data_IF_289650760698
#
_entry.id   IF_289650760698
#
_cell.length_a   1.000
_cell.length_b   1.000
_cell.length_c   1.000
_cell.angle_alpha   90.00
_cell.angle_beta   90.00
_cell.angle_gamma   90.00
#
_symmetry.space_group_name_H-M   'P 1'
#
loop_
_entity.id
_entity.type
_entity.pdbx_description
1 polymer ?
#
# COMPACT_ATOMS: atom_id res chain seq x y z
N UNK A 1 41.05 -28.96 -17.43
CA UNK A 1 40.08 -28.24 -15.88
C UNK A 1 38.95 -29.10 -16.18
N UNK A 2 38.57 -29.33 -14.35
CA UNK A 2 37.57 -30.32 -14.65
C UNK A 2 36.26 -30.30 -15.35
N UNK A 3 35.32 -31.39 -15.56
CA UNK A 3 34.32 -31.97 -16.20
C UNK A 3 33.35 -30.90 -15.28
N UNK A 4 33.32 -31.04 -14.27
CA UNK A 4 32.04 -30.40 -12.83
C UNK A 4 31.78 -29.22 -13.00
N UNK A 5 33.40 -28.61 -13.16
CA UNK A 5 33.72 -26.79 -13.57
C UNK A 5 32.59 -26.38 -14.30
N UNK A 6 33.28 -27.03 -15.63
CA UNK A 6 32.42 -26.58 -16.85
C UNK A 6 31.04 -26.76 -17.01
N UNK A 7 30.33 -27.96 -15.95
CA UNK A 7 29.10 -28.13 -16.58
C UNK A 7 28.55 -27.22 -15.43
N UNK A 8 29.21 -26.64 -14.35
CA UNK A 8 28.40 -25.89 -13.53
C UNK A 8 28.30 -24.28 -14.39
N UNK A 9 29.43 -24.00 -14.99
CA UNK A 9 29.33 -23.07 -15.50
C UNK A 9 28.58 -22.85 -16.67
N UNK A 10 28.27 -23.86 -17.62
CA UNK A 10 27.41 -23.55 -18.83
C UNK A 10 25.81 -23.98 -18.43
N UNK A 11 26.01 -24.20 -17.42
CA UNK A 11 24.04 -24.67 -17.27
C UNK A 11 23.69 -24.82 -15.96
N UNK A 12 24.22 -24.75 -14.67
CA UNK A 12 23.74 -24.61 -13.54
C UNK A 12 24.10 -23.27 -12.98
N UNK A 13 24.57 -22.43 -13.25
CA UNK A 13 24.83 -20.94 -12.66
C UNK A 13 23.72 -20.00 -14.01
N UNK A 14 23.83 -20.04 -15.40
CA UNK A 14 22.43 -19.92 -16.42
C UNK A 14 20.82 -20.29 -15.66
N UNK A 15 20.94 -21.48 -15.59
CA UNK A 15 19.33 -21.81 -14.72
C UNK A 15 19.24 -20.84 -12.88
N UNK A 16 19.93 -21.17 -12.18
CA UNK A 16 20.10 -20.57 -11.34
C UNK A 16 20.18 -18.67 -11.58
N UNK A 17 20.50 -18.17 -12.61
CA UNK A 17 20.05 -17.23 -12.87
C UNK A 17 18.60 -16.67 -13.45
N UNK A 18 18.38 -17.59 -14.20
CA UNK A 18 16.53 -17.53 -14.11
C UNK A 18 16.03 -17.51 -13.32
N UNK A 19 15.95 -18.54 -12.44
CA UNK A 19 15.30 -18.93 -11.17
C UNK A 19 15.08 -17.69 -10.71
N UNK A 20 16.38 -17.00 -10.04
CA UNK A 20 16.67 -15.97 -9.15
C UNK A 20 15.61 -14.83 -9.43
N UNK A 21 15.87 -14.57 -10.75
CA UNK A 21 15.08 -13.37 -11.69
C UNK A 21 13.81 -13.75 -11.66
N UNK A 22 13.37 -15.14 -12.13
CA UNK A 22 11.46 -15.03 -12.52
C UNK A 22 11.02 -14.82 -10.98
N UNK A 23 11.81 -15.83 -10.15
CA UNK A 23 11.16 -15.12 -8.68
C UNK A 23 11.32 -13.84 -8.11
N UNK A 24 12.25 -12.79 -8.17
CA UNK A 24 12.29 -12.02 -7.88
C UNK A 24 11.57 -10.76 -8.53
N UNK A 25 11.20 -11.06 -9.79
CA UNK A 25 9.68 -10.34 -10.94
C UNK A 25 8.52 -10.66 -10.37
N UNK A 26 8.00 -12.52 -9.60
CA UNK A 26 7.31 -12.94 -9.14
C UNK A 26 6.74 -12.09 -7.83
N UNK A 27 8.07 -12.25 -6.94
CA UNK A 27 7.51 -11.32 -5.51
C UNK A 27 7.48 -10.04 -5.81
N UNK A 28 7.78 -9.34 -6.74
CA UNK A 28 7.90 -7.70 -7.21
C UNK A 28 6.49 -7.58 -7.48
N UNK A 29 6.33 -8.23 -8.63
CA UNK A 29 4.21 -8.51 -8.77
C UNK A 29 3.44 -8.62 -7.95
N UNK A 30 3.85 -9.54 -6.91
CA UNK A 30 2.85 -9.86 -5.95
C UNK A 30 2.63 -9.11 -4.82
N UNK A 31 3.75 -7.97 -4.81
CA UNK A 31 3.70 -6.83 -3.72
C UNK A 31 3.04 -5.70 -4.36
N UNK A 32 2.79 -5.76 -5.81
CA UNK A 32 1.94 -4.54 -6.62
C UNK A 32 0.56 -3.71 -5.61
N UNK A 33 -0.26 -4.75 -5.55
CA UNK A 33 -1.72 -4.80 -4.72
C UNK A 33 -1.43 -4.40 -3.76
N UNK A 34 -0.11 -4.57 -2.93
CA UNK A 34 -0.02 -4.63 -1.04
C UNK A 34 0.20 -2.57 -1.46
N UNK A 35 1.37 -2.03 -2.07
CA UNK A 35 1.83 -0.76 -2.51
C UNK A 35 0.33 0.00 -3.04
N UNK A 36 -0.19 -0.29 -4.09
CA UNK A 36 -1.21 0.54 -4.14
C UNK A 36 -2.40 0.99 -3.22
N UNK A 37 -2.84 -0.42 -2.62
CA UNK A 37 -3.28 -0.23 -1.13
C UNK A 37 -2.71 0.64 -0.23
N UNK A 38 -1.78 0.24 -0.35
CA UNK A 38 -1.11 1.70 0.63
C UNK A 38 -0.86 3.07 0.13
N UNK A 39 -0.66 3.04 -0.97
CA UNK A 39 -0.89 4.34 -1.58
C UNK A 39 -2.12 5.46 -1.62
N UNK A 40 -3.03 4.40 -1.67
CA UNK A 40 -4.58 4.66 -1.74
C UNK A 40 -5.14 5.65 -0.23
N UNK A 41 -4.48 4.44 0.79
CA UNK A 41 -4.84 4.57 2.51
C UNK A 41 -4.00 5.88 2.30
N UNK A 42 -2.72 6.24 2.07
CA UNK A 42 -2.31 7.41 2.62
C UNK A 42 -2.39 8.54 2.04
N UNK A 43 -3.09 8.80 1.13
CA UNK A 43 -3.80 9.67 0.10
C UNK A 43 -5.49 9.72 0.36
N UNK A 44 -5.73 9.11 1.32
CA UNK A 44 -7.28 9.32 2.08
C UNK A 44 -6.64 9.92 3.13
N UNK A 45 -5.84 9.50 3.85
CA UNK A 45 -5.81 9.90 5.34
C UNK A 45 -5.19 11.21 4.96
N UNK A 46 -4.78 11.64 4.57
CA UNK A 46 -3.43 13.19 4.11
C UNK A 46 -5.22 13.94 3.66
N UNK A 47 -5.74 13.04 2.83
CA UNK A 47 -7.16 14.24 2.57
C UNK A 47 -8.22 14.49 3.42
N UNK A 48 -8.24 13.12 4.64
CA UNK A 48 -9.41 13.22 5.51
C UNK A 48 -8.91 14.57 6.73
N UNK A 49 -7.55 13.93 7.02
CA UNK A 49 -6.75 15.07 7.57
C UNK A 49 -7.14 16.85 7.35
N UNK A 50 -7.32 16.76 5.97
CA UNK A 50 -7.13 18.31 5.44
C UNK A 50 -8.32 18.61 5.31
N UNK A 51 -9.25 18.04 5.10
CA UNK A 51 -10.73 18.01 5.61
C UNK A 51 -11.52 18.35 6.62
N UNK A 52 -10.46 17.56 8.00
CA UNK A 52 -11.01 17.76 9.44
C UNK A 52 -10.55 19.36 9.60
N UNK A 53 -9.41 19.49 9.71
CA UNK A 53 -8.99 20.72 10.10
C UNK A 53 -9.66 21.80 9.20
N UNK A 54 -9.86 21.54 8.21
CA UNK A 54 -10.71 22.69 7.54
C UNK A 54 -13.03 22.69 8.33
N UNK A 55 -13.08 21.71 8.46
CA UNK A 55 -14.04 21.49 8.75
C UNK A 55 -14.77 20.74 10.44
N UNK A 56 -13.79 20.25 11.17
CA UNK A 56 -13.58 20.23 12.56
C UNK A 56 -12.52 21.00 13.20
N UNK A 57 -13.00 22.26 13.31
CA UNK A 57 -11.74 23.17 14.21
C UNK A 57 -11.74 23.48 15.62
N UNK A 58 -12.53 22.30 15.76
CA UNK A 58 -13.22 22.84 17.40
C UNK A 58 -12.25 21.18 18.29
N UNK A 59 -11.93 20.29 17.11
CA UNK A 59 -11.18 18.59 17.07
C UNK A 59 -10.04 19.12 17.28
N UNK A 60 -9.37 17.98 18.44
CA UNK A 60 -8.09 18.42 18.84
C UNK A 60 -7.48 17.15 17.53
N UNK A 61 -6.26 17.51 17.60
CA UNK A 61 -5.21 16.82 16.15
C UNK A 61 -5.15 15.07 16.59
N UNK A 62 -5.61 14.43 17.59
CA UNK A 62 -5.62 13.23 17.90
C UNK A 62 -7.10 12.76 17.22
N UNK A 63 -8.02 13.64 17.86
CA UNK A 63 -9.55 13.12 17.00
C UNK A 63 -9.65 13.03 15.81
N UNK A 64 -8.45 14.49 14.59
CA UNK A 64 -8.36 14.40 13.57
C UNK A 64 -7.98 12.97 12.81
N UNK A 65 -6.79 12.61 13.88
CA UNK A 65 -6.25 11.34 13.24
C UNK A 65 -6.59 10.14 13.36
N UNK A 66 -7.58 9.82 14.48
CA UNK A 66 -8.32 8.72 14.99
C UNK A 66 -9.37 8.65 13.84
N UNK A 67 -10.23 9.53 13.54
CA UNK A 67 -11.02 9.85 12.66
C UNK A 67 -10.92 9.48 10.94
N UNK A 68 -9.55 9.97 10.70
CA UNK A 68 -8.92 9.46 9.55
C UNK A 68 -8.91 8.11 9.53
N UNK A 69 -8.25 7.95 10.74
CA UNK A 69 -7.66 6.37 9.97
C UNK A 69 -8.98 5.47 9.70
N UNK A 70 -10.14 5.68 10.78
CA UNK A 70 -10.91 4.80 11.02
C UNK A 70 -11.89 4.75 9.68
N UNK A 71 -12.12 6.09 9.05
CA UNK A 71 -12.62 6.29 7.71
C UNK A 71 -11.89 5.69 6.77
N UNK A 72 -10.46 5.82 6.64
CA UNK A 72 -9.77 5.30 5.48
C UNK A 72 -9.62 3.62 5.41
N UNK A 73 -9.52 2.89 6.80
CA UNK A 73 -10.16 1.39 7.59
C UNK A 73 -11.92 1.29 7.06
N UNK A 74 -13.20 2.01 6.33
CA UNK A 74 -13.87 1.32 6.00
C UNK A 74 -15.37 2.00 6.91
N UNK A 75 -14.68 2.20 8.05
CA UNK A 75 -15.16 3.16 9.14
C UNK A 75 -16.56 4.10 8.48
N UNK A 76 -17.42 4.05 9.03
CA UNK A 76 -18.66 5.37 8.04
C UNK A 76 -18.13 6.49 9.52
N UNK A 77 -17.87 8.17 8.46
CA UNK A 77 -17.75 9.04 8.69
C UNK A 77 -18.66 9.59 10.07
N UNK A 78 -17.87 9.93 10.97
CA UNK A 78 -19.25 10.51 11.80
C UNK A 78 -19.39 12.15 11.39
N UNK A 79 -20.92 12.09 10.89
CA UNK A 79 -21.52 13.14 10.92
C UNK A 79 -21.90 13.67 11.79
N UNK A 80 -22.04 14.80 12.25
CA UNK A 80 -23.19 15.62 12.02
C UNK A 80 -22.68 16.96 11.30
N UNK A 81 -23.11 17.36 10.00
CA UNK A 81 -23.10 18.43 9.62
C UNK A 81 -23.81 18.43 8.13
N UNK A 82 -24.78 19.22 7.59
CA UNK A 82 -25.92 19.26 6.37
C UNK A 82 -25.18 18.46 4.65
N UNK A 83 -24.34 18.15 4.80
CA UNK A 83 -23.47 18.27 3.50
C UNK A 83 -23.53 16.22 3.11
N UNK A 84 -23.26 15.09 3.92
CA UNK A 84 -22.81 14.04 3.33
C UNK A 84 -24.24 13.30 2.99
N UNK A 85 -24.42 13.18 1.64
CA UNK A 85 -25.21 12.04 1.33
C UNK A 85 -24.50 10.89 1.10
N UNK A 86 -24.76 9.94 1.46
CA UNK A 86 -24.61 8.25 1.20
C UNK A 86 -24.71 8.17 -0.29
N UNK A 87 -24.00 8.37 -1.52
CA UNK A 87 -24.29 7.79 -2.99
C UNK A 87 -24.99 6.60 -2.73
N UNK A 88 -25.75 6.18 -3.23
CA UNK A 88 -26.82 5.21 -3.69
C UNK A 88 -26.24 4.05 -4.80
#
# INVERSE_FOLDING_TARGET
>A
MSKARDMVNAHLFPVLGVVATVSSVSIAVSLRPIAEQATRWNTCYSDSITWYRANKPDWTVQDQEVFASNFCNGGIPVKPGPGFQKAN
#
